data_IF_511973267686
#
_entry.id   IF_511973267686
#
_cell.length_a   1.000
_cell.length_b   1.000
_cell.length_c   1.000
_cell.angle_alpha   90.00
_cell.angle_beta   90.00
_cell.angle_gamma   90.00
#
_symmetry.space_group_name_H-M   'P 1'
#
loop_
_entity.id
_entity.type
_entity.pdbx_description
1 polymer ?
#
# COMPACT_ATOMS: atom_id res chain seq x y z
N UNK A 1 1.34 -10.10 0.18
CA UNK A 1 1.70 -9.61 1.52
C UNK A 1 3.33 -9.87 1.24
N UNK A 2 3.62 -11.23 1.43
CA UNK A 2 5.31 -11.50 1.47
C UNK A 2 6.55 -10.56 0.54
N UNK A 3 5.65 -10.44 -0.19
CA UNK A 3 7.36 -9.63 -1.68
C UNK A 3 6.96 -8.15 -1.09
N UNK A 4 6.18 -7.49 -0.30
CA UNK A 4 5.86 -6.11 0.19
C UNK A 4 7.57 -5.63 0.36
N UNK A 5 8.42 -6.44 1.24
CA UNK A 5 9.64 -5.62 1.41
C UNK A 5 10.62 -5.63 0.74
N UNK A 6 10.62 -6.50 -0.76
CA UNK A 6 10.73 -6.24 -1.82
C UNK A 6 10.56 -4.47 -2.17
N UNK A 7 10.06 -4.12 -2.08
CA UNK A 7 9.52 -2.92 -2.82
C UNK A 7 10.42 -1.65 -2.66
N UNK A 8 11.34 -1.83 -1.29
CA UNK A 8 11.91 -0.57 -0.55
C UNK A 8 10.95 0.47 -0.51
N UNK A 9 11.03 1.80 -0.30
CA UNK A 9 10.33 2.67 -0.04
C UNK A 9 9.12 3.30 -0.87
N UNK A 10 8.18 2.78 -0.13
CA UNK A 10 6.59 3.49 -0.88
C UNK A 10 6.33 4.15 0.22
N UNK A 11 5.39 5.08 -0.55
CA UNK A 11 4.18 5.72 -0.06
C UNK A 11 2.83 5.40 0.25
N UNK A 12 2.48 4.94 1.82
CA UNK A 12 1.31 4.14 1.89
C UNK A 12 0.04 4.89 2.48
N UNK A 13 -1.02 5.17 1.48
CA UNK A 13 -1.96 5.81 2.39
C UNK A 13 -3.29 4.72 2.92
N UNK A 14 -3.75 5.45 3.85
CA UNK A 14 -4.51 4.49 4.21
C UNK A 14 -5.69 5.53 5.07
N UNK A 15 -6.78 4.63 5.60
CA UNK A 15 -8.02 5.55 6.79
C UNK A 15 -7.64 4.05 8.23
N UNK A 16 -6.84 5.48 9.19
CA UNK A 16 -7.27 5.41 10.44
C UNK A 16 -8.75 4.62 11.16
N UNK A 17 -9.52 5.04 10.48
CA UNK A 17 -10.86 4.46 11.01
C UNK A 17 -11.61 3.85 10.05
N UNK A 18 -10.91 2.90 9.32
CA UNK A 18 -11.67 1.73 8.63
C UNK A 18 -11.54 0.53 9.44
N UNK A 19 -12.48 -0.07 10.17
CA UNK A 19 -13.05 -1.09 10.86
C UNK A 19 -11.83 -1.92 9.92
N UNK A 20 -11.32 -3.14 10.47
CA UNK A 20 -10.31 -4.24 10.22
C UNK A 20 -11.53 -5.34 10.39
N UNK A 21 -11.85 -5.93 9.25
CA UNK A 21 -13.24 -6.86 9.70
C UNK A 21 -12.41 -8.02 9.92
N UNK A 22 -12.61 -8.20 11.24
CA UNK A 22 -11.68 -9.53 12.48
C UNK A 22 -12.12 -11.00 12.17
N UNK A 23 -13.18 -11.14 10.57
CA UNK A 23 -13.99 -12.40 10.93
C UNK A 23 -13.04 -13.35 10.45
N UNK A 24 -11.62 -13.22 9.66
CA UNK A 24 -11.33 -14.22 9.50
C UNK A 24 -8.98 -13.60 9.45
N UNK A 25 -8.67 -13.28 10.22
CA UNK A 25 -7.04 -12.81 10.06
C UNK A 25 -6.23 -13.99 9.28
N UNK A 26 -5.81 -13.38 8.03
CA UNK A 26 -4.94 -14.82 7.69
C UNK A 26 -4.21 -15.52 8.41
N UNK A 27 -4.23 -16.66 8.66
CA UNK A 27 -3.10 -17.33 9.58
C UNK A 27 -2.28 -16.98 9.73
N UNK A 28 -1.23 -16.50 10.68
CA UNK A 28 0.06 -16.48 11.08
C UNK A 28 0.64 -15.19 10.28
N UNK A 29 -0.05 -14.18 9.87
CA UNK A 29 0.16 -12.80 9.34
C UNK A 29 -0.11 -11.79 11.14
N UNK A 30 0.53 -11.15 11.34
CA UNK A 30 0.10 -10.58 12.07
C UNK A 30 0.78 -8.99 11.53
N UNK A 31 0.37 -7.71 12.39
CA UNK A 31 1.11 -6.29 11.75
C UNK A 31 1.84 -5.67 13.34
N UNK A 32 3.11 -5.08 13.03
CA UNK A 32 3.41 -4.82 14.39
C UNK A 32 2.70 -3.28 15.16
N UNK A 33 2.10 -2.68 14.04
CA UNK A 33 1.73 -1.40 14.34
C UNK A 33 0.04 -0.95 13.69
N UNK A 34 -0.80 -0.45 14.04
CA UNK A 34 -2.39 0.04 13.88
C UNK A 34 -2.50 0.80 12.56
N UNK A 35 -1.57 1.31 12.29
CA UNK A 35 -1.27 1.80 10.84
C UNK A 35 -1.10 0.63 9.76
N UNK A 36 -0.63 -0.18 9.69
CA UNK A 36 -0.55 -1.73 8.93
C UNK A 36 -1.93 -2.57 8.87
N UNK A 37 -2.91 -2.14 9.91
CA UNK A 37 -3.57 -3.00 10.07
C UNK A 37 -4.36 -3.62 9.25
N UNK A 38 -4.76 -2.55 8.22
CA UNK A 38 -5.90 -2.38 6.61
C UNK A 38 -4.93 -3.25 5.50
N UNK A 39 -3.42 -3.58 5.95
CA UNK A 39 -3.27 -4.34 5.36
C UNK A 39 -3.84 -6.54 5.50
N UNK A 40 -4.29 -6.07 6.82
CA UNK A 40 -4.39 -7.46 6.80
C UNK A 40 -5.57 -8.29 5.84
N UNK A 41 -6.59 -7.46 5.95
CA UNK A 41 -7.39 -7.27 4.90
C UNK A 41 -7.70 -7.62 3.37
N UNK A 42 -5.98 -7.65 3.16
CA UNK A 42 -6.16 -7.15 1.76
C UNK A 42 -6.21 -8.25 0.96
N UNK A 43 -7.21 -8.89 0.05
CA UNK A 43 -6.97 -10.11 -0.67
C UNK A 43 -6.26 -9.88 -2.21
N UNK A 44 -6.35 -8.84 -3.01
CA UNK A 44 -5.85 -8.28 -4.11
C UNK A 44 -5.10 -7.19 -4.11
N UNK A 45 -4.48 -6.99 -4.92
CA UNK A 45 -3.88 -5.60 -5.75
C UNK A 45 -3.95 -5.33 -7.06
N UNK A 46 -4.76 -4.32 -7.24
CA UNK A 46 -4.71 -3.81 -8.29
C UNK A 46 -4.20 -2.19 -8.85
N UNK A 47 -3.50 -2.67 -9.97
CA UNK A 47 -2.43 -2.06 -10.46
C UNK A 47 -3.39 -0.31 -11.00
N UNK A 48 -3.04 0.39 -10.85
CA UNK A 48 -3.52 2.04 -11.60
C UNK A 48 -2.31 2.89 -11.82
N UNK A 49 -2.90 3.51 -13.14
CA UNK A 49 -2.10 5.17 -13.09
C UNK A 49 -2.72 5.64 -13.44
N UNK A 50 -2.51 7.53 -13.50
CA UNK A 50 -3.11 8.37 -13.63
C UNK A 50 -2.16 9.26 -14.40
N UNK A 51 -2.17 10.84 -14.99
CA UNK A 51 -1.38 11.25 -15.90
C UNK A 51 -1.98 12.62 -14.82
N UNK A 52 -1.37 13.21 -14.03
CA UNK A 52 -1.14 14.33 -12.86
C UNK A 52 -0.48 15.48 -13.82
N UNK A 53 -0.73 16.74 -13.01
CA UNK A 53 -0.06 17.85 -13.55
C UNK A 53 1.14 17.81 -13.24
N UNK A 54 1.31 16.85 -12.31
CA UNK A 54 2.93 17.14 -11.77
C UNK A 54 3.45 15.33 -12.59
N UNK A 55 3.09 14.83 -13.31
CA UNK A 55 3.36 13.88 -14.23
C UNK A 55 2.68 12.33 -13.87
N UNK A 56 3.05 11.52 -14.65
CA UNK A 56 2.77 9.94 -14.57
C UNK A 56 2.63 9.66 -12.63
N UNK A 57 1.49 9.10 -12.26
CA UNK A 57 1.80 8.20 -11.45
C UNK A 57 1.18 6.93 -11.64
N UNK A 58 1.51 5.95 -10.70
CA UNK A 58 1.44 4.91 -10.59
C UNK A 58 1.30 4.34 -8.95
N UNK A 59 0.25 3.77 -8.61
CA UNK A 59 0.22 2.75 -7.23
C UNK A 59 -0.58 1.67 -7.79
N UNK A 60 -0.55 0.74 -6.18
CA UNK A 60 -1.53 -0.43 -5.69
C UNK A 60 -3.07 0.08 -5.18
N UNK A 61 -3.91 -0.26 -5.93
CA UNK A 61 -5.04 -0.25 -4.92
C UNK A 61 -5.03 -1.55 -4.08
N UNK A 62 -5.08 -1.77 -2.41
CA UNK A 62 -4.88 -2.42 -1.83
C UNK A 62 -6.69 -2.94 -1.38
N UNK A 63 -6.75 -4.26 -1.88
CA UNK A 63 -8.55 -4.38 -2.10
C UNK A 63 -8.96 -5.73 -1.11
N UNK A 64 -10.26 -5.38 -0.10
CA UNK A 64 -10.73 -6.85 0.52
C UNK A 64 -10.77 -7.55 -0.46
N UNK A 65 -11.49 -8.75 0.56
CA UNK A 65 -12.58 -9.65 -0.93
C UNK A 65 -13.87 -9.19 -1.16
N UNK A 66 -14.43 -8.11 -0.62
CA UNK A 66 -15.34 -7.95 -0.86
C UNK A 66 -15.04 -6.56 -2.29
N UNK A 67 -13.86 -6.34 -3.02
CA UNK A 67 -13.57 -5.67 -3.89
C UNK A 67 -13.52 -3.89 -2.97
N UNK A 68 -13.62 -3.69 -1.40
CA UNK A 68 -13.59 -2.05 -0.89
C UNK A 68 -12.27 -1.97 -1.14
N UNK A 69 -11.46 -0.93 -1.19
CA UNK A 69 -10.20 -0.50 -1.07
C UNK A 69 -9.61 -0.05 0.16
N UNK A 70 -8.79 -0.70 1.10
CA UNK A 70 -8.14 -0.82 2.42
C UNK A 70 -6.92 -0.02 2.36
N UNK A 71 -6.04 0.25 1.55
CA UNK A 71 -5.25 1.10 1.13
C UNK A 71 -4.57 1.32 0.11
N UNK A 72 -3.56 2.49 -0.24
CA UNK A 72 -2.93 2.56 -1.67
C UNK A 72 -1.37 2.70 -1.12
N UNK A 73 -0.65 2.12 -2.09
CA UNK A 73 0.77 1.82 -2.26
C UNK A 73 1.17 2.79 -3.49
N UNK A 74 2.05 3.79 -3.20
CA UNK A 74 2.21 4.65 -4.26
C UNK A 74 3.67 4.53 -4.77
N UNK A 75 3.95 4.33 -5.98
CA UNK A 75 5.53 4.11 -6.47
C UNK A 75 6.39 5.42 -6.28
N UNK A 76 7.41 5.17 -5.82
CA UNK A 76 7.93 6.34 -5.25
C UNK A 76 9.30 6.59 -5.92
N UNK A 77 10.51 7.14 -6.48
CA UNK A 77 11.49 7.05 -6.95
C UNK A 77 12.30 6.42 -6.19
N UNK A 78 12.62 6.06 -5.05
CA UNK A 78 13.16 5.08 -4.26
C UNK A 78 12.72 3.77 -3.63
N UNK A 79 11.75 3.13 -4.81
CA UNK A 79 10.67 2.33 -5.05
C UNK A 79 11.94 1.31 -5.83
N UNK A 80 12.37 -0.32 -5.11
CA UNK A 80 12.25 -1.13 -6.20
C UNK A 80 11.63 -1.22 -7.46
N UNK A 81 11.86 -0.85 -8.73
CA UNK A 81 11.42 -1.05 -9.61
C UNK A 81 10.94 -2.04 -10.33
N UNK A 82 11.68 -2.92 -9.78
CA UNK A 82 11.91 -4.62 -10.74
C UNK A 82 10.46 -5.33 -9.55
N UNK A 83 11.08 -5.14 -8.45
CA UNK A 83 10.10 -5.59 -7.40
C UNK A 83 8.75 -5.24 -7.64
N UNK A 84 8.51 -4.09 -7.87
CA UNK A 84 7.21 -3.24 -8.23
C UNK A 84 6.43 -4.10 -9.36
N UNK A 85 7.29 -4.52 -10.50
CA UNK A 85 6.94 -4.85 -11.81
C UNK A 85 6.85 -6.26 -11.84
N UNK A 86 7.36 -6.86 -10.87
CA UNK A 86 7.18 -8.52 -10.58
C UNK A 86 6.27 -8.69 -9.61
N UNK A 87 5.35 -7.53 -9.07
CA UNK A 87 4.18 -7.90 -7.80
C UNK A 87 3.24 -7.27 -8.94
N UNK A 88 3.46 -6.36 -10.01
CA UNK A 88 2.20 -6.13 -10.66
C UNK A 88 2.03 -7.30 -11.87
N UNK A 89 2.51 -8.07 -12.40
CA UNK A 89 2.91 -8.97 -13.26
C UNK A 89 2.10 -10.07 -12.49
N UNK A 90 2.08 -10.32 -11.32
CA UNK A 90 1.59 -11.79 -10.63
C UNK A 90 0.20 -11.17 -10.16
N UNK A 91 -0.03 -10.15 -10.40
CA UNK A 91 -1.73 -9.67 -9.73
C UNK A 91 -2.33 -9.13 -11.40
N UNK A 92 -1.50 -9.33 -12.54
CA UNK A 92 -2.55 -8.90 -13.94
C UNK A 92 -3.16 -10.42 -14.31
N UNK A 93 -4.46 -10.67 -13.78
CA UNK A 93 -4.90 -11.29 -14.32
C UNK A 93 -6.08 -10.94 -15.01
N UNK A 94 -5.88 -11.09 -16.42
CA UNK A 94 -6.76 -10.91 -17.01
C UNK A 94 -8.66 -11.10 -17.34
N UNK A 95 -8.64 -11.74 -16.38
CA UNK A 95 -10.36 -11.74 -16.00
C UNK A 95 -10.81 -11.42 -15.02
N UNK A 96 -10.74 -10.54 -14.03
CA UNK A 96 -10.97 -9.99 -13.00
C UNK A 96 -11.13 -8.61 -12.67
N UNK A 97 -11.17 -7.39 -13.85
CA UNK A 97 -10.98 -6.25 -13.81
C UNK A 97 -12.58 -6.14 -13.02
N UNK A 98 -13.04 -5.75 -11.66
CA UNK A 98 -14.21 -5.52 -11.63
C UNK A 98 -14.46 -4.20 -12.08
N UNK A 99 -15.18 -3.80 -13.42
CA UNK A 99 -15.48 -2.94 -14.59
C UNK A 99 -17.07 -2.21 -13.53
N UNK A 100 -16.65 -2.46 -12.28
CA UNK A 100 -18.42 -1.81 -11.91
C UNK A 100 -18.30 0.01 -12.08
N UNK A 101 -19.06 0.65 -12.34
CA UNK A 101 -18.75 2.02 -12.43
C UNK A 101 -19.04 2.50 -10.60
N UNK A 102 -19.27 1.46 -9.56
CA UNK A 102 -19.87 2.06 -8.49
C UNK A 102 -18.32 1.59 -7.42
N UNK A 103 -17.22 1.00 -8.03
CA UNK A 103 -16.07 1.08 -6.92
C UNK A 103 -16.47 2.18 -5.88
N UNK A 104 -16.37 1.79 -4.55
CA UNK A 104 -16.17 3.08 -3.53
C UNK A 104 -14.35 3.32 -3.76
N UNK A 105 -14.20 4.69 -3.81
CA UNK A 105 -13.27 5.37 -3.49
C UNK A 105 -12.60 4.88 -1.92
N UNK A 106 -10.91 4.74 -2.37
CA UNK A 106 -9.98 5.08 -0.96
C UNK A 106 -10.59 6.36 -0.76
N UNK A 107 -11.06 6.73 0.49
CA UNK A 107 -10.44 8.15 1.40
C UNK A 107 -9.78 8.08 2.78
N UNK A 108 -8.36 8.22 2.40
CA UNK A 108 -7.54 8.01 2.67
C UNK A 108 -7.51 9.76 4.21
N UNK A 109 -6.93 9.36 5.33
CA UNK A 109 -7.04 10.05 6.19
C UNK A 109 -5.49 10.18 6.38
N UNK A 110 -4.63 9.67 6.45
CA UNK A 110 -3.05 9.21 6.26
C UNK A 110 -2.40 8.91 5.78
N UNK A 111 -0.74 9.42 5.79
CA UNK A 111 0.12 9.15 5.16
C UNK A 111 1.26 8.82 5.15
N UNK A 112 1.84 8.03 5.04
CA UNK A 112 3.31 7.46 5.26
C UNK A 112 4.10 6.87 4.35
N UNK A 113 5.53 7.31 4.81
CA UNK A 113 6.72 6.72 3.86
C UNK A 113 6.64 5.42 4.73
N UNK A 114 6.66 4.13 3.95
CA UNK A 114 7.11 2.87 4.54
C UNK A 114 8.40 2.29 3.97
N UNK A 115 9.07 1.39 4.45
CA UNK A 115 9.58 0.47 4.14
C UNK A 115 9.24 -0.92 4.70
N UNK A 116 8.72 -1.28 3.99
CA UNK A 116 8.09 -2.75 4.88
C UNK A 116 9.24 -3.90 5.08
N UNK A 117 9.58 -4.54 6.28
CA UNK A 117 10.03 -6.10 6.16
C UNK A 117 8.83 -6.62 6.92
N UNK A 118 9.22 -8.32 7.17
CA UNK A 118 8.93 -9.24 7.34
C UNK A 118 9.58 -9.57 8.73
N UNK A 119 9.17 -9.96 10.20
CA UNK A 119 9.71 -10.74 10.80
C UNK A 119 9.40 -11.74 11.71
N UNK A 120 9.99 -12.87 12.04
CA UNK A 120 9.86 -14.22 12.61
C UNK A 120 9.20 -13.96 14.09
N UNK A 121 8.38 -13.89 14.77
CA UNK A 121 8.09 -14.19 16.15
C UNK A 121 6.97 -15.41 16.71
N UNK A 122 7.61 -16.21 17.26
CA UNK A 122 7.25 -17.77 17.99
C UNK A 122 6.04 -18.25 16.64
N UNK A 123 6.54 -18.70 15.61
CA UNK A 123 5.91 -19.54 14.55
C UNK A 123 4.73 -18.47 13.52
N UNK A 124 5.12 -17.08 14.18
CA UNK A 124 3.90 -15.97 13.30
C UNK A 124 5.19 -15.01 12.86
N UNK A 125 4.35 -14.94 11.61
CA UNK A 125 4.92 -13.66 10.56
C UNK A 125 4.66 -12.29 11.02
N UNK A 126 5.40 -11.15 11.49
CA UNK A 126 4.89 -10.12 11.82
C UNK A 126 5.29 -9.17 10.28
N UNK A 127 4.58 -8.64 9.65
CA UNK A 127 4.97 -7.02 8.95
C UNK A 127 4.81 -6.00 10.13
N UNK A 128 5.79 -5.09 9.48
CA UNK A 128 6.55 -4.37 10.34
C UNK A 128 6.90 -3.35 9.07
N UNK A 129 7.80 -2.44 9.36
CA UNK A 129 8.32 -1.49 8.86
C UNK A 129 9.39 -0.64 9.29
N UNK A 130 10.42 -0.50 8.38
CA UNK A 130 11.85 -0.28 8.87
C UNK A 130 11.70 1.42 9.42
N UNK A 131 12.31 1.58 10.16
CA UNK A 131 12.18 2.90 10.90
C UNK A 131 13.57 3.69 10.37
N UNK A 132 14.46 2.65 9.96
CA UNK A 132 15.46 3.46 9.37
C UNK A 132 15.47 3.71 7.95
N UNK A 133 14.45 3.52 7.39
CA UNK A 133 14.37 3.80 5.49
C UNK A 133 14.18 5.57 5.25
N UNK A 134 15.38 5.75 5.08
CA UNK A 134 15.34 7.21 4.33
C UNK A 134 15.16 7.51 2.76
N UNK A 135 14.23 8.45 2.80
CA UNK A 135 13.96 9.17 0.71
C UNK A 135 15.19 9.47 0.55
N UNK A 136 15.49 9.88 -0.78
CA UNK A 136 15.96 10.87 -1.60
C UNK A 136 15.40 12.23 -1.27
N UNK A 137 15.83 13.07 -1.47
CA UNK A 137 14.99 14.59 -1.86
C UNK A 137 14.25 14.28 -2.33
N UNK A 138 14.18 13.75 -3.64
CA UNK A 138 12.91 13.19 -4.72
C UNK A 138 12.20 12.92 -4.45
N UNK A 139 12.21 11.46 -3.81
CA UNK A 139 11.49 11.27 -3.41
C UNK A 139 10.32 11.59 -2.19
N UNK A 140 11.04 12.38 -1.23
CA UNK A 140 10.26 13.24 -0.07
C UNK A 140 9.47 13.85 -0.76
N UNK A 141 10.34 15.12 -1.74
CA UNK A 141 9.45 15.92 -2.83
C UNK A 141 8.02 15.26 -3.38
N UNK A 142 8.27 13.74 -4.49
CA UNK A 142 7.16 13.38 -4.72
C UNK A 142 6.14 13.11 -3.67
N UNK A 143 6.14 12.32 -2.68
CA UNK A 143 5.73 11.73 -1.35
C UNK A 143 4.40 12.81 -0.91
N UNK A 144 5.52 14.11 -0.28
CA UNK A 144 4.90 15.55 0.08
C UNK A 144 3.27 15.88 -1.29
N UNK A 145 4.15 15.67 -2.46
CA UNK A 145 2.93 16.49 -3.10
C UNK A 145 1.93 15.10 -3.89
N UNK A 146 2.21 13.90 -3.50
CA UNK A 146 0.97 13.37 -3.62
C UNK A 146 0.04 13.33 -2.22
N UNK A 147 0.90 13.68 -0.81
CA UNK A 147 -0.05 13.58 0.15
C UNK A 147 -1.02 14.68 0.04
N UNK A 148 -0.33 15.76 -0.32
CA UNK A 148 -1.06 17.01 -0.50
C UNK A 148 -2.25 16.84 -1.34
N UNK A 149 -2.27 16.23 -2.99
CA UNK A 149 -3.47 15.87 -3.96
C UNK A 149 -3.98 15.26 -2.98
N UNK A 150 -3.98 14.24 -2.11
CA UNK A 150 -5.31 13.36 -1.48
C UNK A 150 -5.56 14.16 0.07
N UNK A 151 -5.11 15.23 0.28
CA UNK A 151 -5.76 16.16 1.29
C UNK A 151 -5.38 16.15 2.32
N UNK A 152 -4.02 14.70 2.44
CA UNK A 152 -3.61 13.96 3.95
C UNK A 152 -2.53 14.51 4.36
N UNK A 153 -2.35 14.78 5.44
CA UNK A 153 -0.81 14.83 6.44
C UNK A 153 -0.24 13.56 6.26
N UNK A 154 0.53 13.84 5.71
CA UNK A 154 2.75 12.77 5.57
C UNK A 154 3.00 12.89 7.18
N UNK A 155 2.94 11.85 7.48
CA UNK A 155 3.68 11.00 8.70
C UNK A 155 5.23 10.64 8.40
N UNK A 156 5.63 11.09 8.97
CA UNK A 156 7.60 10.80 8.79
C UNK A 156 7.22 9.35 10.06
#
# INVERSE_FOLDING_TARGET
MHKLPALGSVLYLYNTSAQVITEALPPGLLVSERALAPLLDVYWLMATSAVTEDGPREWLECMDRFGRPRARLHLLPDTDYLAWEALMAMHESPLQSPTSPYMPLLRPDSASVVNFRLCEFADLIVLDRDASASLSPLGNHVAAHIAHAESVSLSR
#
